data_IF_020026274744
#
_entry.id   IF_020026274744
#
_cell.length_a   1.000
_cell.length_b   1.000
_cell.length_c   1.000
_cell.angle_alpha   90.00
_cell.angle_beta   90.00
_cell.angle_gamma   90.00
#
_symmetry.space_group_name_H-M   'P 1'
#
loop_
_entity.id
_entity.type
_entity.pdbx_description
1 polymer ?
#
# COMPACT_ATOMS: atom_id res chain seq x y z
N UNK A 1 20.08 13.76 -0.05
CA UNK A 1 19.10 13.03 -0.81
C UNK A 1 19.40 12.96 -2.45
N UNK A 2 20.02 13.80 -3.25
CA UNK A 2 20.16 13.38 -4.44
C UNK A 2 21.22 12.60 -5.03
N UNK A 3 22.25 12.27 -3.78
CA UNK A 3 22.99 11.12 -4.33
C UNK A 3 22.55 9.63 -3.60
N UNK A 4 22.17 9.74 -2.93
CA UNK A 4 21.58 8.28 -2.77
C UNK A 4 20.98 7.63 -4.12
N UNK A 5 19.59 8.72 -4.69
CA UNK A 5 19.37 8.16 -5.82
C UNK A 5 20.34 8.20 -7.05
N UNK A 6 21.29 8.58 -7.51
CA UNK A 6 22.17 8.76 -8.38
C UNK A 6 22.64 7.09 -7.81
N UNK A 7 22.88 6.77 -6.84
CA UNK A 7 23.74 5.44 -6.74
C UNK A 7 22.48 4.05 -7.26
N UNK A 8 21.35 3.98 -6.29
CA UNK A 8 20.72 3.73 -6.89
C UNK A 8 19.98 3.81 -8.47
N UNK A 9 19.96 4.97 -9.33
CA UNK A 9 19.89 4.58 -10.48
C UNK A 9 20.96 4.02 -11.36
N UNK A 10 22.06 4.16 -10.80
CA UNK A 10 23.57 3.73 -11.37
C UNK A 10 23.51 1.81 -11.65
N UNK A 11 22.09 1.58 -10.88
CA UNK A 11 22.30 -0.26 -11.40
C UNK A 11 21.48 -0.47 -12.58
N UNK A 12 21.16 0.49 -13.14
CA UNK A 12 20.31 0.58 -14.63
C UNK A 12 21.41 1.13 -15.51
N UNK A 13 20.86 0.92 -16.52
CA UNK A 13 20.80 0.93 -18.04
C UNK A 13 20.13 1.87 -18.55
N UNK A 14 19.83 3.28 -18.53
CA UNK A 14 18.82 4.41 -18.82
C UNK A 14 19.70 5.71 -19.21
N UNK A 15 19.07 6.55 -20.24
CA UNK A 15 19.05 7.39 -20.78
C UNK A 15 17.92 8.56 -20.26
N UNK A 16 18.24 10.03 -19.78
CA UNK A 16 17.48 11.06 -19.59
C UNK A 16 16.85 11.61 -20.95
N UNK A 17 15.54 11.76 -21.09
CA UNK A 17 15.34 12.26 -22.40
C UNK A 17 14.01 13.20 -21.79
N UNK A 18 13.98 14.45 -22.77
CA UNK A 18 12.82 15.19 -22.44
C UNK A 18 11.74 14.90 -23.33
N UNK A 19 10.17 14.65 -22.63
CA UNK A 19 9.05 14.44 -23.25
C UNK A 19 7.94 15.01 -23.00
N UNK A 20 7.90 16.05 -24.07
CA UNK A 20 6.55 16.71 -23.87
C UNK A 20 5.35 16.54 -23.00
N UNK A 21 4.93 17.11 -22.47
CA UNK A 21 3.42 16.82 -21.71
C UNK A 21 2.23 16.45 -22.69
N UNK A 22 2.27 16.74 -23.91
CA UNK A 22 0.85 16.25 -24.82
C UNK A 22 1.29 14.83 -25.29
N UNK A 23 3.09 14.20 -25.39
CA UNK A 23 2.96 13.27 -25.37
C UNK A 23 3.36 11.86 -24.35
N UNK A 24 3.40 12.52 -22.88
CA UNK A 24 3.16 12.12 -21.94
C UNK A 24 2.33 11.64 -20.85
N UNK A 25 1.26 11.28 -21.97
CA UNK A 25 -0.40 10.84 -21.31
C UNK A 25 -0.49 10.22 -20.17
N UNK A 26 0.36 8.87 -20.23
CA UNK A 26 0.07 7.73 -19.66
C UNK A 26 1.07 7.97 -17.69
N UNK A 27 2.14 8.63 -18.46
CA UNK A 27 2.89 9.02 -16.69
C UNK A 27 2.06 10.40 -16.06
N UNK A 28 1.52 11.57 -17.10
CA UNK A 28 0.39 11.85 -16.64
C UNK A 28 -0.61 11.95 -15.81
N UNK A 29 -1.41 11.50 -16.48
CA UNK A 29 -2.63 10.15 -15.84
C UNK A 29 -2.14 9.50 -14.63
N UNK A 30 -1.10 8.85 -14.32
CA UNK A 30 -1.01 7.62 -13.37
C UNK A 30 -0.24 8.68 -12.03
N UNK A 31 0.11 10.01 -12.57
CA UNK A 31 0.80 10.88 -11.47
C UNK A 31 -0.86 11.44 -10.83
N UNK A 32 -1.95 11.41 -11.23
CA UNK A 32 -3.06 12.50 -10.97
C UNK A 32 -4.21 11.38 -10.08
N UNK A 33 -3.30 10.03 -10.18
CA UNK A 33 -4.24 8.41 -9.60
C UNK A 33 -4.93 9.28 -8.83
N UNK A 34 -3.98 9.50 -7.59
CA UNK A 34 -4.67 10.31 -6.13
C UNK A 34 -5.35 11.47 -5.83
N UNK A 35 -5.52 12.26 -7.15
CA UNK A 35 -5.92 13.44 -6.88
C UNK A 35 -7.42 13.36 -6.94
N UNK A 36 -8.25 12.93 -6.91
CA UNK A 36 -9.50 12.82 -6.63
C UNK A 36 -10.04 11.84 -5.42
N UNK A 37 -8.79 10.89 -4.70
CA UNK A 37 -9.30 9.94 -3.41
C UNK A 37 -9.90 10.67 -2.65
N UNK A 38 -11.05 10.29 -2.41
CA UNK A 38 -11.50 10.27 -1.12
C UNK A 38 -10.90 10.23 0.36
N UNK A 39 -11.01 10.70 1.64
CA UNK A 39 -9.99 10.52 2.77
C UNK A 39 -10.70 9.41 3.24
N UNK A 40 -11.63 8.40 2.73
CA UNK A 40 -12.17 7.46 3.01
C UNK A 40 -12.06 6.15 2.08
N UNK A 41 -11.60 6.86 1.36
CA UNK A 41 -11.12 5.59 -0.21
C UNK A 41 -10.05 4.75 0.86
N UNK A 42 -9.99 3.61 0.69
CA UNK A 42 -9.25 2.64 1.89
C UNK A 42 -8.20 1.98 -0.11
N UNK A 43 -7.21 2.31 0.20
CA UNK A 43 -6.05 1.50 -0.68
C UNK A 43 -5.20 0.62 -0.56
N UNK A 44 -4.59 -0.53 -0.81
CA UNK A 44 -4.16 -1.39 -0.60
C UNK A 44 -2.66 -0.65 0.03
N UNK A 45 -2.66 -1.39 0.88
CA UNK A 45 -1.12 -0.64 1.46
C UNK A 45 0.30 -1.02 0.87
N UNK A 46 0.35 -1.68 -0.01
CA UNK A 46 1.50 -1.84 -1.02
C UNK A 46 1.99 -0.76 -1.64
N UNK A 47 0.73 -0.08 -1.89
CA UNK A 47 0.74 1.40 -3.10
C UNK A 47 1.43 2.50 -1.93
N UNK A 48 1.63 2.43 -0.58
CA UNK A 48 1.91 3.44 -0.02
C UNK A 48 3.77 3.13 0.20
N UNK A 49 4.31 1.74 -0.11
CA UNK A 49 5.75 1.78 -0.01
C UNK A 49 6.49 2.83 0.23
N UNK A 50 7.28 3.11 1.51
CA UNK A 50 8.17 4.56 1.25
C UNK A 50 8.94 3.76 0.10
N UNK A 51 9.66 4.63 -0.54
CA UNK A 51 10.51 4.59 -1.40
C UNK A 51 11.92 3.97 -1.01
N UNK A 52 12.02 4.87 -0.09
CA UNK A 52 13.61 4.69 0.70
C UNK A 52 13.72 3.70 1.49
N UNK A 53 12.33 2.65 1.84
CA UNK A 53 12.26 1.23 2.33
C UNK A 53 12.83 0.32 1.56
N UNK A 54 12.38 0.53 0.26
CA UNK A 54 12.90 -0.08 -1.35
C UNK A 54 14.53 0.02 -1.74
N UNK A 55 15.11 0.88 -1.12
CA UNK A 55 16.44 1.57 -1.89
C UNK A 55 17.60 1.28 -0.72
N UNK A 56 16.83 1.14 0.18
CA UNK A 56 17.77 0.74 1.45
C UNK A 56 17.33 0.82 2.95
N UNK A 57 16.86 -1.10 2.20
CA UNK A 57 15.92 -1.92 3.49
C UNK A 57 16.56 -1.63 4.82
N UNK A 58 17.62 -1.35 4.88
CA UNK A 58 18.34 -1.50 6.39
C UNK A 58 18.67 0.34 7.13
N UNK A 59 18.30 0.53 5.93
CA UNK A 59 18.73 2.31 6.79
C UNK A 59 19.76 2.58 7.13
N UNK A 60 20.95 2.12 6.55
CA UNK A 60 22.40 2.26 7.17
C UNK A 60 22.77 4.05 6.04
N UNK A 61 22.31 4.38 5.20
CA UNK A 61 22.30 5.57 4.38
C UNK A 61 21.46 6.30 4.64
N UNK A 62 20.26 6.32 5.61
CA UNK A 62 19.58 7.15 5.89
C UNK A 62 19.80 8.15 7.35
N UNK A 63 19.73 9.39 7.25
CA UNK A 63 19.77 10.12 8.56
C UNK A 63 19.06 9.47 9.37
N UNK A 64 19.01 9.86 10.65
CA UNK A 64 17.87 9.25 12.16
C UNK A 64 16.99 9.38 12.25
N UNK A 65 16.65 10.75 11.87
CA UNK A 65 15.23 11.02 11.84
C UNK A 65 14.18 10.56 10.75
N UNK A 66 14.87 10.57 9.49
CA UNK A 66 14.17 9.66 8.34
C UNK A 66 13.67 8.37 8.65
N UNK A 67 15.01 7.96 9.06
CA UNK A 67 14.91 6.53 9.64
C UNK A 67 13.62 6.06 10.43
N UNK A 68 14.04 6.49 11.54
CA UNK A 68 12.87 6.83 11.97
C UNK A 68 11.76 7.26 11.51
N UNK A 69 11.17 8.33 10.73
CA UNK A 69 9.80 8.24 10.51
C UNK A 69 9.60 7.25 9.39
N UNK A 70 10.29 6.93 8.68
CA UNK A 70 10.07 5.64 7.65
C UNK A 70 9.58 4.25 8.47
N UNK A 71 10.28 4.11 10.13
CA UNK A 71 9.74 2.52 10.60
C UNK A 71 8.57 3.17 11.44
N UNK A 72 8.25 4.38 12.00
CA UNK A 72 6.76 4.87 12.25
C UNK A 72 5.73 4.45 11.06
N UNK A 73 5.88 5.09 9.75
CA UNK A 73 4.71 4.74 9.33
C UNK A 73 4.64 3.25 8.48
N UNK A 74 5.87 2.76 8.43
CA UNK A 74 5.75 1.19 8.54
C UNK A 74 4.96 0.89 9.39
N UNK A 75 5.16 0.74 10.23
CA UNK A 75 4.71 0.28 11.30
C UNK A 75 2.56 0.65 11.66
N UNK A 76 2.36 1.81 11.27
CA UNK A 76 1.28 2.55 11.13
C UNK A 76 0.47 2.01 10.18
N UNK A 77 1.09 1.42 8.89
CA UNK A 77 0.48 0.92 7.81
C UNK A 77 0.24 -0.47 8.26
N UNK A 78 0.81 -0.86 8.63
CA UNK A 78 0.98 -2.66 8.97
C UNK A 78 -0.31 -2.71 9.98
N UNK A 79 -0.05 -2.11 10.89
CA UNK A 79 -1.48 -2.10 11.85
C UNK A 79 -2.97 -1.52 11.73
N UNK A 80 -2.54 -0.63 10.47
CA UNK A 80 -3.88 -1.12 10.08
C UNK A 80 -4.06 -2.13 8.92
N UNK A 81 -3.49 -2.63 8.04
CA UNK A 81 -3.68 -3.79 7.95
C UNK A 81 -4.64 -4.73 8.04
N UNK A 82 -3.65 -5.03 9.42
CA UNK A 82 -4.29 -6.33 10.92
C UNK A 82 -5.65 -6.09 11.20
N UNK A 83 -5.91 -4.73 11.30
CA UNK A 83 -7.02 -3.85 11.78
C UNK A 83 -8.00 -4.52 10.41
N UNK A 84 -8.02 -3.99 9.69
CA UNK A 84 -8.43 -4.80 8.52
C UNK A 84 -9.03 -5.94 8.43
N UNK A 85 -7.90 -6.91 8.39
CA UNK A 85 -8.06 -8.08 8.37
C UNK A 85 -9.03 -9.01 9.53
N UNK A 86 -8.81 -8.27 10.17
CA UNK A 86 -9.59 -8.88 11.61
C UNK A 86 -10.98 -8.22 11.56
N UNK A 87 -11.25 -7.22 11.31
CA UNK A 87 -12.64 -6.93 10.82
C UNK A 87 -13.38 -7.80 9.94
N UNK A 88 -12.39 -8.01 8.78
CA UNK A 88 -13.42 -8.91 7.70
C UNK A 88 -13.34 -10.14 8.17
N UNK A 89 -12.45 -11.00 8.84
CA UNK A 89 -12.71 -12.18 9.53
C UNK A 89 -13.58 -12.18 10.28
N UNK A 90 -13.95 -10.99 11.29
CA UNK A 90 -15.26 -11.27 12.31
C UNK A 90 -16.39 -11.30 11.33
N UNK A 91 -16.36 -10.44 10.36
CA UNK A 91 -17.93 -10.40 9.49
C UNK A 91 -17.88 -12.04 8.79
N UNK A 92 -16.96 -12.73 8.16
CA UNK A 92 -17.19 -13.45 7.59
C UNK A 92 -18.11 -14.90 8.42
N UNK A 93 -16.91 -14.95 9.94
CA UNK A 93 -17.46 -16.02 10.83
C UNK A 93 -18.88 -15.72 10.89
N UNK A 94 -19.11 -14.27 11.40
CA UNK A 94 -20.75 -14.12 11.50
C UNK A 94 -21.68 -14.54 10.76
N UNK A 95 -21.01 -14.19 8.98
CA UNK A 95 -21.75 -15.05 8.43
C UNK A 95 -21.79 -16.25 8.03
N UNK A 96 -20.85 -17.05 7.83
CA UNK A 96 -20.75 -18.14 8.10
C UNK A 96 -22.22 -18.81 9.16
N UNK A 97 -21.66 -18.54 10.60
CA UNK A 97 -22.55 -18.97 11.75
C UNK A 97 -24.46 -18.54 11.58
N UNK A 98 -24.73 -17.61 10.62
CA UNK A 98 -25.86 -17.20 10.15
C UNK A 98 -26.17 -18.11 9.02
N UNK A 99 -25.33 -18.89 8.22
CA UNK A 99 -25.36 -19.20 7.03
C UNK A 99 -26.01 -21.06 7.35
N UNK A 100 -24.96 -21.24 8.84
CA UNK A 100 -25.30 -22.69 9.34
C UNK A 100 -26.76 -22.77 10.47
N UNK A 101 -27.21 -21.72 11.09
CA UNK A 101 -28.35 -21.92 11.32
C UNK A 101 -29.44 -21.65 10.50
N UNK A 102 -29.52 -20.59 9.67
CA UNK A 102 -30.60 -21.35 8.06
C UNK A 102 -30.35 -22.66 7.83
N UNK A 103 -29.78 -23.30 7.63
CA UNK A 103 -29.50 -24.59 7.28
C UNK A 103 -29.92 -25.43 8.10
N UNK A 104 -30.01 -25.39 9.62
CA UNK A 104 -30.29 -26.33 10.58
C UNK A 104 -32.19 -25.90 10.65
N UNK A 105 -32.59 -24.57 10.68
CA UNK A 105 -33.96 -24.29 10.24
C UNK A 105 -34.71 -24.96 9.13
N UNK A 106 -33.86 -25.24 7.95
CA UNK A 106 -34.52 -25.52 6.86
C UNK A 106 -34.43 -27.56 7.05
N UNK A 107 -34.46 -27.77 8.12
CA UNK A 107 -34.24 -29.30 8.11
C UNK A 107 -35.95 -29.68 8.66
N UNK A 108 -36.38 -30.20 7.90
CA UNK A 108 -38.20 -30.29 8.44
C UNK A 108 -37.95 -31.04 9.47
N UNK A 109 -38.77 -30.91 10.66
CA UNK A 109 -38.61 -31.98 11.82
C UNK A 109 -39.82 -32.88 11.16
N UNK A 110 -39.15 -34.32 11.52
CA UNK A 110 -39.57 -35.61 10.98
C UNK A 110 -40.61 -35.84 12.68
#
# INVERSE_FOLDING_TARGET
QQMRWMDYMSQFNFDIMYIKGENNKVADCLSQYYENDTWDEAHDIHEYIHADVQVDPGGEDLPPDRYQETQEKTVEICAMCEADLHHSHRIQEQKELQDIEAQELAIPDD
#
